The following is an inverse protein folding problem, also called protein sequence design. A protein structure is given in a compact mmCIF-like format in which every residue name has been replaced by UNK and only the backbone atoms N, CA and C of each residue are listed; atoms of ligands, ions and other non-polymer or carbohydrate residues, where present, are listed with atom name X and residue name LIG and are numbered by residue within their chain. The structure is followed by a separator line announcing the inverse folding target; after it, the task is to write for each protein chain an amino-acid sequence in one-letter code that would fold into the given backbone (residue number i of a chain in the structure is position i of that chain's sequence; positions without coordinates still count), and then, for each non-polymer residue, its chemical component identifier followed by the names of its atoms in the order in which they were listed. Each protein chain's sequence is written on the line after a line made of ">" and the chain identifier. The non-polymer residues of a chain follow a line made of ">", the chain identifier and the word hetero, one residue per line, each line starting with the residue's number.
data_IF_599325833153
#
_entry.id   IF_599325833153
#
_cell.length_a   1.000
_cell.length_b   1.000
_cell.length_c   1.000
_cell.angle_alpha   90.00
_cell.angle_beta   90.00
_cell.angle_gamma   90.00
#
_symmetry.space_group_name_H-M   'P 1'
#
loop_
_entity.id
_entity.type
_entity.pdbx_description
1 polymer ?
#
# COMPACT_ATOMS: atom_id res chain seq x y z
N UNK A 1 11.56 6.53 12.19
CA UNK A 1 11.41 6.13 10.95
C UNK A 1 10.05 6.19 10.31
N UNK A 2 9.67 7.22 9.01
CA UNK A 2 8.27 6.97 8.90
C UNK A 2 8.44 6.50 7.65
N UNK A 3 6.94 6.42 6.71
CA UNK A 3 6.98 5.49 5.58
C UNK A 3 7.95 5.69 4.65
N UNK A 4 8.55 6.95 4.00
CA UNK A 4 9.24 7.90 2.93
C UNK A 4 10.71 7.06 3.53
N UNK A 5 11.04 6.37 4.69
CA UNK A 5 12.28 5.88 5.10
C UNK A 5 12.47 4.68 4.75
N UNK A 6 11.57 4.25 4.60
CA UNK A 6 11.45 2.61 4.06
C UNK A 6 12.17 2.30 2.98
N UNK A 7 13.46 1.65 3.05
CA UNK A 7 14.01 0.94 1.67
C UNK A 7 13.16 0.18 1.25
N UNK A 8 11.86 -0.40 1.05
CA UNK A 8 10.73 -0.78 0.31
C UNK A 8 10.06 0.52 -0.43
N UNK A 9 10.09 2.10 -0.22
CA UNK A 9 9.98 3.15 -0.51
C UNK A 9 10.00 3.33 -1.79
N UNK A 10 9.83 3.03 -2.87
CA UNK A 10 10.53 3.37 -4.43
C UNK A 10 9.78 4.33 -4.93
N UNK A 11 9.43 4.95 -4.31
CA UNK A 11 8.16 6.42 -5.21
C UNK A 11 7.34 6.34 -5.06
N UNK A 12 6.59 5.37 -4.62
CA UNK A 12 4.82 4.62 -4.54
C UNK A 12 4.21 5.57 -5.06
N UNK A 13 3.13 5.91 -5.50
CA UNK A 13 1.95 6.41 -6.06
C UNK A 13 1.23 6.98 -5.06
N UNK A 14 0.65 6.13 -4.12
CA UNK A 14 -0.07 5.71 -3.43
C UNK A 14 0.38 5.01 -2.15
N UNK A 15 0.03 5.11 -0.61
CA UNK A 15 0.21 3.88 0.37
C UNK A 15 -0.90 4.17 1.18
N UNK A 16 -1.80 3.55 1.32
CA UNK A 16 -3.38 3.60 1.84
C UNK A 16 -3.36 2.25 3.02
N UNK A 17 -3.79 2.90 4.18
CA UNK A 17 -3.92 2.04 5.53
C UNK A 17 -4.93 1.92 5.68
N UNK A 18 -5.87 0.57 5.85
CA UNK A 18 -7.12 0.70 6.00
C UNK A 18 -6.95 -0.32 7.63
N UNK A 19 -8.47 0.26 8.21
CA UNK A 19 -8.11 -0.58 9.47
C UNK A 19 -10.09 -0.56 10.03
N UNK A 20 -10.52 -2.14 10.36
CA UNK A 20 -11.75 -2.59 10.05
C UNK A 20 -11.77 -3.04 11.69
N UNK A 21 -12.49 -2.59 12.45
CA UNK A 21 -12.56 -2.45 14.34
C UNK A 21 -13.13 -4.12 14.52
N UNK A 22 -14.62 -4.32 13.65
CA UNK A 22 -15.12 -5.39 14.02
C UNK A 22 -14.76 -6.66 13.19
N UNK A 23 -13.58 -6.95 12.35
CA UNK A 23 -13.52 -8.27 11.85
C UNK A 23 -11.55 -7.72 12.70
N UNK A 24 -11.22 -7.10 13.11
CA UNK A 24 -9.82 -6.50 13.49
C UNK A 24 -8.89 -6.95 12.53
N UNK A 25 -9.52 -6.69 11.14
CA UNK A 25 -8.42 -6.41 9.86
C UNK A 25 -7.76 -5.28 9.98
N UNK A 26 -6.41 -5.50 9.36
CA UNK A 26 -5.05 -4.28 9.54
C UNK A 26 -4.83 -4.62 8.17
N UNK A 27 -4.74 -3.68 7.32
CA UNK A 27 -4.09 -4.14 5.52
C UNK A 27 -3.16 -2.96 5.49
N UNK A 28 -2.43 -2.99 4.26
CA UNK A 28 -1.99 -1.78 3.47
C UNK A 28 -1.94 -1.86 1.97
N UNK A 29 -2.47 -1.28 1.45
CA UNK A 29 -2.30 -0.99 -0.34
C UNK A 29 -1.42 -0.40 -0.70
N UNK A 30 -0.43 -0.72 -0.75
CA UNK A 30 0.94 0.19 -1.59
C UNK A 30 0.45 -0.47 -3.79
N UNK A 31 0.66 1.04 -3.87
CA UNK A 31 0.33 1.34 -5.41
C UNK A 31 1.87 2.20 -5.58
N UNK A 32 2.60 0.99 -6.33
CA UNK A 32 4.11 1.89 -7.06
C UNK A 32 3.88 2.46 -8.15
N UNK A 33 3.11 1.91 -9.23
CA UNK A 33 2.02 2.57 -10.37
C UNK A 33 1.46 2.29 -11.21
N UNK A 34 0.34 3.51 -12.03
CA UNK A 34 -0.60 3.19 -12.53
C UNK A 34 -0.73 3.84 -14.04
N UNK A 35 0.67 4.18 -14.29
CA UNK A 35 0.70 4.39 -16.08
C UNK A 35 0.70 3.00 -16.66
N UNK A 36 0.36 2.77 -16.67
CA UNK A 36 0.26 1.38 -17.50
C UNK A 36 -1.34 0.80 -17.42
N UNK A 37 -2.16 1.62 -16.65
CA UNK A 37 -3.67 1.14 -16.47
C UNK A 37 -4.14 0.80 -14.78
N UNK A 38 -4.80 0.31 -14.33
CA UNK A 38 -5.21 -0.12 -12.90
C UNK A 38 -3.88 -1.13 -12.32
N UNK A 39 -3.51 -1.08 -10.93
CA UNK A 39 -2.44 -1.43 -10.05
C UNK A 39 -3.05 -3.26 -10.00
N UNK A 40 -2.47 -4.23 -10.13
CA UNK A 40 -2.62 -5.32 -9.89
C UNK A 40 -2.13 -6.07 -9.49
N UNK A 41 -2.24 -7.24 -8.08
CA UNK A 41 -1.19 -7.66 -6.91
C UNK A 41 -1.56 -8.35 -6.11
N UNK A 42 -1.27 -9.08 -5.74
CA UNK A 42 -2.08 -10.61 -4.89
C UNK A 42 -2.16 -9.52 -3.03
N UNK A 43 -3.06 -10.15 -2.78
CA UNK A 43 -3.01 -9.97 -1.28
C UNK A 43 -2.08 -11.45 -0.08
N UNK A 44 -1.35 -10.76 0.57
CA UNK A 44 -0.86 -11.48 1.61
C UNK A 44 -0.70 -11.41 2.94
#
# INVERSE_FOLDING_TARGET
>A
MTLFDSPDFEGHEGVHAFFDEKSGLKSIIAIHSTARGPAAGGCR
#
